data_IF_567198153440
#
_entry.id   IF_567198153440
#
_cell.length_a   1.000
_cell.length_b   1.000
_cell.length_c   1.000
_cell.angle_alpha   90.00
_cell.angle_beta   90.00
_cell.angle_gamma   90.00
#
_symmetry.space_group_name_H-M   'P 1'
#
loop_
_entity.id
_entity.type
_entity.pdbx_description
1 polymer ?
#
# COMPACT_ATOMS: atom_id res chain seq x y z
N UNK A 1 -14.19 1.55 -13.42
CA UNK A 1 -13.77 3.40 -13.65
C UNK A 1 -13.86 3.78 -11.81
N UNK A 2 -14.31 3.33 -10.77
CA UNK A 2 -13.72 4.11 -9.39
C UNK A 2 -12.57 4.17 -9.36
N UNK A 3 -11.82 2.88 -9.63
CA UNK A 3 -9.94 2.99 -9.32
C UNK A 3 -9.45 3.77 -10.08
N UNK A 4 -9.91 4.49 -11.08
CA UNK A 4 -9.71 5.55 -12.39
C UNK A 4 -9.73 6.46 -11.44
N UNK A 5 -11.04 7.43 -10.98
CA UNK A 5 -11.29 8.28 -10.17
C UNK A 5 -10.66 8.48 -9.46
N UNK A 6 -10.08 7.20 -8.65
CA UNK A 6 -9.12 7.18 -7.30
C UNK A 6 -7.87 7.65 -7.54
N UNK A 7 -7.49 7.28 -8.49
CA UNK A 7 -6.13 7.64 -9.29
C UNK A 7 -6.00 9.08 -9.49
N UNK A 8 -7.04 9.57 -10.22
CA UNK A 8 -7.10 11.35 -10.31
C UNK A 8 -7.42 11.93 -8.73
N UNK A 9 -8.32 11.40 -7.93
CA UNK A 9 -8.44 12.26 -6.76
C UNK A 9 -7.06 12.24 -6.00
N UNK A 10 -6.08 11.17 -5.77
CA UNK A 10 -5.02 11.18 -5.20
C UNK A 10 -3.89 12.11 -5.85
N UNK A 11 -3.60 12.49 -7.27
CA UNK A 11 -3.44 13.52 -8.37
C UNK A 11 -3.41 14.57 -7.65
N UNK A 12 -4.77 14.99 -7.80
CA UNK A 12 -5.21 16.19 -7.49
C UNK A 12 -4.83 16.65 -6.17
N UNK A 13 -5.11 15.64 -4.99
CA UNK A 13 -4.98 16.04 -3.86
C UNK A 13 -3.29 16.65 -3.34
N UNK A 14 -2.21 15.37 -4.29
CA UNK A 14 -0.91 15.66 -3.96
C UNK A 14 -0.48 16.29 -5.59
N UNK A 15 -0.23 17.73 -5.51
CA UNK A 15 0.33 17.94 -6.58
C UNK A 15 1.98 17.62 -7.09
N UNK A 16 2.11 16.55 -6.32
CA UNK A 16 3.70 16.48 -6.40
C UNK A 16 4.00 15.12 -7.24
N UNK A 17 4.90 14.62 -7.65
CA UNK A 17 5.18 13.17 -8.02
C UNK A 17 5.01 11.91 -6.95
N UNK A 18 4.25 10.72 -7.24
CA UNK A 18 4.06 9.78 -6.55
C UNK A 18 4.87 8.49 -6.87
N UNK A 19 5.77 7.95 -5.64
CA UNK A 19 6.24 6.76 -5.79
C UNK A 19 5.68 5.66 -5.04
N UNK A 20 4.61 4.43 -5.98
CA UNK A 20 4.30 3.52 -5.90
C UNK A 20 5.25 2.15 -5.32
N UNK A 21 4.84 1.68 -4.27
CA UNK A 21 5.41 0.47 -3.54
C UNK A 21 4.88 -0.91 -4.49
N UNK A 22 4.95 -1.57 -5.02
CA UNK A 22 4.47 -2.48 -5.85
C UNK A 22 4.66 -3.91 -5.25
N UNK A 23 3.51 -4.40 -4.35
CA UNK A 23 4.20 -5.41 -3.48
C UNK A 23 4.20 -7.22 -4.60
N UNK A 24 3.52 -7.16 -5.60
CA UNK A 24 3.04 -8.33 -6.14
C UNK A 24 1.90 -8.77 -6.40
N UNK A 25 0.97 -8.27 -4.77
CA UNK A 25 -0.11 -8.70 -4.91
C UNK A 25 -1.31 -7.86 -5.32
N UNK A 26 -2.59 -8.31 -5.90
CA UNK A 26 -3.50 -7.46 -6.62
C UNK A 26 -3.55 -6.45 -5.81
N UNK A 27 -3.78 -5.94 -5.16
CA UNK A 27 -3.99 -4.68 -4.48
C UNK A 27 -3.06 -3.48 -5.25
N UNK A 28 -1.67 -3.64 -5.09
CA UNK A 28 -0.86 -2.88 -5.62
C UNK A 28 -0.62 -3.10 -7.15
N UNK A 29 -0.75 -3.93 -8.13
CA UNK A 29 -1.42 -4.19 -9.54
C UNK A 29 -2.73 -3.35 -9.71
N UNK A 30 -3.76 -3.35 -9.19
CA UNK A 30 -4.76 -2.61 -9.53
C UNK A 30 -4.79 -1.16 -9.41
N UNK A 31 -3.73 -0.54 -8.19
CA UNK A 31 -3.25 0.53 -8.37
C UNK A 31 -2.60 1.34 -9.57
N UNK A 32 -1.46 0.37 -9.55
CA UNK A 32 -0.34 0.46 -10.91
C UNK A 32 -1.23 0.49 -12.33
N UNK A 33 -2.42 -0.10 -12.57
CA UNK A 33 -3.03 -0.20 -13.41
C UNK A 33 -3.53 0.94 -13.73
N UNK A 34 -4.24 1.44 -12.51
CA UNK A 34 -5.30 2.56 -12.87
C UNK A 34 -4.20 3.91 -13.03
N UNK A 35 -3.01 3.93 -12.49
CA UNK A 35 -1.99 5.24 -13.03
C UNK A 35 -1.71 5.09 -14.25
N UNK A 36 -1.23 3.71 -14.69
CA UNK A 36 -0.93 3.59 -16.40
C UNK A 36 -1.98 3.65 -17.06
N UNK A 37 -3.41 3.65 -16.81
CA UNK A 37 -4.67 3.88 -17.67
C UNK A 37 -5.30 5.63 -18.20
N UNK A 38 -4.72 6.15 -16.65
CA UNK A 38 -5.50 7.31 -16.75
C UNK A 38 -3.96 8.28 -17.19
N UNK A 39 -2.74 7.22 -17.37
CA UNK A 39 -1.75 8.14 -17.94
C UNK A 39 -1.07 9.19 -16.57
N UNK A 40 -1.06 8.92 -15.51
CA UNK A 40 -0.80 9.77 -14.58
C UNK A 40 0.63 8.97 -14.27
N UNK A 41 1.69 10.30 -14.50
CA UNK A 41 2.84 9.53 -14.31
C UNK A 41 3.17 9.11 -12.39
N UNK A 42 3.76 7.96 -12.01
CA UNK A 42 4.05 7.46 -11.02
C UNK A 42 5.40 6.13 -11.14
N UNK A 43 6.68 6.70 -9.97
CA UNK A 43 7.38 5.64 -10.07
C UNK A 43 7.32 4.52 -9.15
N UNK A 44 7.80 3.86 -9.95
CA UNK A 44 7.72 2.50 -8.99
C UNK A 44 8.96 1.31 -8.52
N UNK A 45 8.55 1.51 -7.47
CA UNK A 45 9.51 0.56 -6.46
C UNK A 45 9.32 -0.84 -5.87
N UNK A 46 10.01 -1.92 -6.12
CA UNK A 46 9.53 -3.13 -5.50
C UNK A 46 11.00 -3.21 -4.52
N UNK A 47 10.30 -3.95 -3.11
CA UNK A 47 11.66 -4.57 -2.03
C UNK A 47 11.81 -5.53 -2.37
N UNK A 48 13.16 -5.94 -2.21
CA UNK A 48 13.63 -6.72 -2.63
C UNK A 48 14.45 -7.79 -1.30
N UNK A 49 13.83 -8.45 -0.83
CA UNK A 49 14.14 -8.83 0.59
C UNK A 49 15.92 -10.07 0.54
N UNK A 50 16.56 -10.35 1.01
CA UNK A 50 17.89 -10.99 1.44
C UNK A 50 17.39 -12.52 1.25
N UNK A 51 18.06 -13.70 0.84
CA UNK A 51 17.93 -14.70 1.19
C UNK A 51 16.88 -15.26 0.35
N UNK A 52 15.93 -14.51 -0.37
CA UNK A 52 14.77 -14.46 -1.22
C UNK A 52 13.63 -15.00 -0.43
N UNK A 53 13.03 -14.51 0.70
CA UNK A 53 12.37 -14.42 1.39
C UNK A 53 11.37 -13.75 0.62
N UNK A 54 11.11 -13.05 0.00
CA UNK A 54 9.80 -12.46 -0.86
C UNK A 54 9.81 -12.96 -2.00
N UNK A 55 10.63 -14.02 -2.43
CA UNK A 55 10.89 -14.64 -4.17
C UNK A 55 9.79 -14.52 -5.18
N UNK A 56 8.48 -14.68 -4.20
CA UNK A 56 7.38 -15.34 -5.34
C UNK A 56 6.68 -13.83 -5.80
N UNK A 57 6.44 -13.05 -4.09
CA UNK A 57 5.48 -11.63 -4.31
C UNK A 57 6.94 -10.46 -5.39
N UNK A 58 7.88 -10.94 -5.19
CA UNK A 58 9.07 -10.14 -6.13
C UNK A 58 8.80 -10.84 -7.50
N UNK A 59 8.61 -11.49 -7.79
CA UNK A 59 8.72 -12.08 -9.26
C UNK A 59 7.50 -11.93 -9.59
N UNK A 60 6.33 -11.75 -8.70
CA UNK A 60 5.30 -11.46 -9.54
C UNK A 60 5.05 -9.52 -9.55
N UNK A 61 5.71 -9.23 -9.10
CA UNK A 61 5.64 -7.67 -8.95
C UNK A 61 6.43 -7.26 -10.61
N UNK A 62 7.67 -7.74 -10.75
CA UNK A 62 8.68 -7.76 -12.08
C UNK A 62 7.68 -8.42 -13.34
N UNK A 63 6.51 -9.49 -13.21
CA UNK A 63 5.71 -9.63 -14.42
C UNK A 63 4.72 -8.28 -14.52
N UNK A 64 3.98 -8.36 -12.87
CA UNK A 64 3.27 -6.80 -13.45
C UNK A 64 4.28 -5.57 -13.96
N UNK A 65 5.27 -5.44 -14.10
CA UNK A 65 5.88 -4.19 -14.56
C UNK A 65 6.17 -4.50 -16.28
N UNK A 66 6.23 -5.89 -16.03
CA UNK A 66 6.02 -6.43 -17.95
C UNK A 66 4.83 -6.28 -18.48
N UNK A 67 3.86 -6.43 -18.23
CA UNK A 67 2.67 -6.29 -18.58
C UNK A 67 2.48 -4.60 -18.52
N UNK A 68 2.47 -4.06 -18.00
CA UNK A 68 2.02 -2.85 -18.03
C UNK A 68 3.45 -1.77 -18.85
N UNK A 69 4.65 -2.30 -18.96
CA UNK A 69 5.63 -2.03 -19.70
C UNK A 69 6.12 -0.46 -18.96
N UNK A 70 6.29 -0.97 -17.83
CA UNK A 70 6.96 -0.15 -16.85
C UNK A 70 8.10 -0.72 -16.08
N UNK A 71 9.59 0.98 -16.03
CA UNK A 71 10.71 -0.30 -15.48
C UNK A 71 10.24 0.74 -13.97
N UNK A 72 10.97 -1.22 -13.33
CA UNK A 72 10.98 -0.18 -11.87
C UNK A 72 11.95 -0.56 -10.92
N UNK A 73 12.37 0.52 -10.30
CA UNK A 73 13.55 0.23 -9.06
C UNK A 73 13.22 -0.55 -7.94
N UNK A 74 14.64 -1.11 -7.99
CA UNK A 74 14.34 -2.21 -7.25
C UNK A 74 15.00 -2.24 -5.86
N UNK A 75 14.78 -1.94 -4.41
CA UNK A 75 15.60 -1.99 -3.34
C UNK A 75 15.87 -2.73 -2.49
N UNK A 76 17.62 -3.06 -2.63
CA UNK A 76 17.88 -4.36 -1.43
C UNK A 76 17.52 -4.30 -0.43
N UNK A 77 16.83 -4.82 1.04
CA UNK A 77 16.11 -5.08 2.00
C UNK A 77 17.14 -6.12 2.55
N UNK A 78 17.42 -6.27 3.76
CA UNK A 78 18.32 -6.92 4.67
C UNK A 78 17.36 -7.13 5.50
N UNK A 79 16.45 -8.26 5.66
CA UNK A 79 15.96 -7.98 7.27
C UNK A 79 15.93 -8.57 8.20
N UNK A 80 17.46 -9.08 8.28
CA UNK A 80 18.04 -9.33 9.74
C UNK A 80 18.59 -8.35 9.86
N UNK A 81 19.47 -7.41 9.20
CA UNK A 81 20.03 -5.96 9.41
C UNK A 81 18.81 -5.16 10.32
N UNK A 82 17.86 -5.11 9.48
CA UNK A 82 16.65 -4.41 9.89
C UNK A 82 16.38 -4.68 11.17
N UNK A 83 16.04 -6.13 11.61
CA UNK A 83 15.92 -6.64 12.97
C UNK A 83 16.82 -6.28 13.92
N UNK A 84 18.37 -6.57 13.56
CA UNK A 84 19.25 -6.03 14.63
C UNK A 84 19.57 -4.58 15.23
N UNK A 85 19.24 -3.70 14.03
CA UNK A 85 19.27 -2.14 14.17
C UNK A 85 17.96 -1.38 14.21
N UNK A 86 16.70 -1.24 13.71
CA UNK A 86 16.00 -0.41 13.32
C UNK A 86 14.79 -1.11 14.25
N UNK A 87 14.56 -2.29 14.60
CA UNK A 87 13.27 -2.88 14.43
C UNK A 87 12.61 -2.59 16.18
N UNK A 88 14.02 -2.60 16.87
CA UNK A 88 13.60 -2.25 17.99
C UNK A 88 13.06 -0.59 18.77
N UNK A 89 13.61 -0.01 17.76
CA UNK A 89 13.62 1.62 17.91
C UNK A 89 12.32 1.71 16.96
N UNK A 90 11.67 1.73 16.29
CA UNK A 90 10.63 1.33 15.86
C UNK A 90 9.23 1.31 16.79
N UNK A 91 9.50 -0.11 17.79
CA UNK A 91 8.62 -0.06 18.36
C UNK A 91 8.58 0.80 19.45
N UNK A 92 9.71 0.85 20.23
CA UNK A 92 9.64 2.06 21.08
C UNK A 92 9.32 3.05 20.68
N UNK A 93 9.10 3.12 19.50
CA UNK A 93 8.77 4.68 19.04
C UNK A 93 7.26 4.57 18.20
N UNK A 94 6.21 3.37 18.88
CA UNK A 94 4.87 2.78 18.92
C UNK A 94 4.98 2.58 17.25
N UNK A 95 5.29 1.93 16.90
CA UNK A 95 5.15 1.35 15.69
C UNK A 95 4.66 -0.14 15.65
N UNK A 96 3.73 -0.72 16.52
CA UNK A 96 2.71 -1.93 16.00
C UNK A 96 2.25 -2.57 14.96
N UNK A 97 3.63 -2.87 14.46
CA UNK A 97 3.00 -3.38 13.29
C UNK A 97 3.94 -5.05 12.69
N UNK A 98 3.76 -5.96 12.31
CA UNK A 98 4.31 -6.76 11.64
C UNK A 98 5.92 -6.74 11.04
N UNK A 99 7.21 -6.92 11.36
CA UNK A 99 8.07 -6.77 10.60
C UNK A 99 8.43 -6.47 9.30
N UNK A 100 7.75 -7.36 8.65
CA UNK A 100 7.68 -6.80 7.15
C UNK A 100 7.18 -5.70 6.64
N UNK A 101 5.59 -5.37 7.44
CA UNK A 101 5.43 -3.90 6.92
C UNK A 101 6.30 -2.67 7.83
N UNK A 102 6.45 -2.85 8.77
CA UNK A 102 7.78 -1.74 9.94
C UNK A 102 9.02 -1.75 8.36
N UNK A 103 9.90 -2.72 7.94
CA UNK A 103 10.95 -2.76 7.51
C UNK A 103 10.36 -2.08 5.41
N UNK A 104 9.40 -2.22 5.21
CA UNK A 104 8.69 -1.62 4.27
C UNK A 104 8.70 -0.21 4.59
N UNK A 105 8.46 0.61 5.65
CA UNK A 105 8.14 1.98 6.23
C UNK A 105 9.34 2.40 6.03
N UNK A 106 10.57 1.51 6.60
CA UNK A 106 11.93 2.36 6.56
C UNK A 106 12.02 1.96 5.35
N UNK A 107 11.82 1.04 4.21
CA UNK A 107 11.81 1.64 2.57
C UNK A 107 11.61 2.63 2.26
N UNK A 108 10.68 3.51 2.43
CA UNK A 108 9.83 4.26 2.07
C UNK A 108 10.81 5.94 2.53
N UNK A 109 11.49 5.54 3.65
CA UNK A 109 12.09 7.01 4.38
C UNK A 109 13.85 7.13 2.96
N UNK A 110 13.86 6.08 2.17
CA UNK A 110 15.08 6.04 0.87
C UNK A 110 13.71 7.26 -0.37
N UNK A 111 12.86 6.97 -0.38
CA UNK A 111 11.99 7.71 -1.56
C UNK A 111 12.10 8.96 -1.38
N UNK A 112 12.03 9.70 -2.88
CA UNK A 112 12.07 11.09 -2.92
C UNK A 112 10.92 12.25 -2.94
N UNK A 113 9.76 10.89 -3.22
CA UNK A 113 8.59 11.52 -3.79
C UNK A 113 7.31 11.27 -2.88
N UNK A 114 6.22 11.38 -2.52
CA UNK A 114 5.08 10.83 -2.14
C UNK A 114 4.70 9.07 -2.09
N UNK A 115 5.03 8.65 -0.83
CA UNK A 115 4.90 7.04 -1.35
C UNK A 115 3.59 6.76 -0.88
N UNK A 116 3.23 5.84 -1.82
CA UNK A 116 1.93 5.25 -2.05
C UNK A 116 2.07 3.65 -1.62
N UNK A 117 1.24 2.98 -0.71
CA UNK A 117 1.17 1.67 -0.20
C UNK A 117 -0.30 1.58 -0.74
N UNK A 118 -0.34 -0.03 -1.25
CA UNK A 118 -1.87 -0.14 -1.11
C UNK A 118 -1.43 -1.52 -0.36
N UNK A 119 -2.64 -1.58 0.78
CA UNK A 119 -2.63 -3.06 1.46
C UNK A 119 -3.99 -3.22 1.31
N UNK A 120 -4.32 -4.06 1.13
CA UNK A 120 -5.66 -5.17 0.64
C UNK A 120 -6.60 -4.54 1.80
N UNK A 121 -6.88 -3.31 1.66
CA UNK A 121 -7.20 -3.17 3.43
C UNK A 121 -8.60 -3.36 3.41
N UNK A 122 -9.36 -2.53 2.07
CA UNK A 122 -10.99 -2.30 2.27
C UNK A 122 -11.86 -3.69 2.53
N UNK A 123 -11.51 -4.98 1.61
CA UNK A 123 -12.01 -6.36 2.17
C UNK A 123 -11.89 -6.79 3.37
N UNK A 124 -10.84 -6.10 4.28
CA UNK A 124 -10.63 -7.08 5.79
C UNK A 124 -10.92 -5.86 6.66
N UNK A 125 -11.07 -4.24 6.22
CA UNK A 125 -11.54 -3.49 7.31
C UNK A 125 -12.93 -3.45 7.62
N UNK A 126 -13.80 -4.25 6.58
CA UNK A 126 -14.95 -4.39 6.94
C UNK A 126 -15.60 -6.00 6.99
N UNK A 127 -16.01 -6.43 8.09
CA UNK A 127 -15.98 -7.42 8.74
C UNK A 127 -17.72 -7.19 9.43
N UNK A 128 -18.52 -8.44 8.54
CA UNK A 128 -19.67 -8.71 9.19
C UNK A 128 -19.93 -9.24 10.28
N UNK A 129 -20.48 -8.68 11.51
CA UNK A 129 -19.92 -9.38 12.23
C UNK A 129 -21.77 -10.17 12.63
N UNK A 130 -22.66 -9.57 12.08
CA UNK A 130 -24.05 -10.30 11.90
C UNK A 130 -24.42 -9.99 10.38
N UNK A 131 -25.80 -10.54 10.19
CA UNK A 131 -26.27 -10.50 8.99
C UNK A 131 -26.47 -9.29 8.73
N UNK A 132 -26.52 -7.94 10.14
CA UNK A 132 -27.15 -6.77 9.87
C UNK A 132 -26.36 -5.76 9.93
N UNK A 133 -25.12 -5.83 10.46
CA UNK A 133 -24.33 -5.29 10.95
C UNK A 133 -22.92 -5.44 10.68
N UNK A 134 -22.24 -4.58 10.42
CA UNK A 134 -20.93 -4.31 9.86
C UNK A 134 -19.65 -3.95 10.31
N UNK A 135 -18.97 -4.24 11.35
CA UNK A 135 -17.77 -3.29 11.61
C UNK A 135 -16.60 -3.50 11.45
N UNK A 136 -15.92 -1.69 11.25
CA UNK A 136 -14.96 -1.48 10.73
C UNK A 136 -14.04 -1.83 11.67
N UNK A 137 -13.05 -2.39 10.98
CA UNK A 137 -11.50 -2.81 11.09
C UNK A 137 -10.21 -1.86 11.22
N UNK A 138 -10.15 -1.03 12.67
CA UNK A 138 -8.56 -0.53 12.63
C UNK A 138 -7.54 -1.02 12.81
N UNK A 139 -6.78 -0.90 11.56
CA UNK A 139 -5.63 -2.14 11.71
C UNK A 139 -4.44 -0.63 12.35
N UNK A 140 -3.65 -1.65 12.90
CA UNK A 140 -2.33 -1.18 13.05
C UNK A 140 -1.15 -0.70 12.55
N UNK A 141 -1.47 -1.30 11.62
CA UNK A 141 -0.55 -0.57 10.16
C UNK A 141 -1.02 0.69 9.43
N UNK A 142 -1.95 1.41 9.93
CA UNK A 142 -2.91 3.07 9.29
C UNK A 142 -2.09 3.19 10.68
N UNK A 143 -1.95 2.76 12.08
CA UNK A 143 -1.82 3.82 12.83
C UNK A 143 0.31 4.21 12.95
N UNK A 144 1.13 2.97 12.15
CA UNK A 144 2.09 2.91 12.27
C UNK A 144 3.04 3.63 11.24
N UNK A 145 1.57 3.73 10.09
CA UNK A 145 2.33 4.58 8.90
C UNK A 145 1.80 5.89 9.15
N UNK A 146 0.58 6.44 9.56
CA UNK A 146 0.67 7.64 10.15
C UNK A 146 1.43 8.70 11.11
N UNK A 147 2.43 7.27 12.12
CA UNK A 147 3.38 7.67 12.91
C UNK A 147 4.24 8.15 12.09
N UNK A 148 4.60 7.12 11.19
CA UNK A 148 5.58 7.26 9.95
C UNK A 148 6.01 8.49 9.24
N UNK A 149 5.06 8.80 8.68
CA UNK A 149 4.46 10.47 8.08
C UNK A 149 5.01 10.95 8.58
N UNK A 150 4.36 11.39 10.10
CA UNK A 150 4.95 12.50 10.96
C UNK A 150 6.26 12.55 10.90
N UNK A 151 6.94 11.36 11.33
CA UNK A 151 8.45 11.65 11.78
C UNK A 151 9.08 11.63 10.17
N UNK A 152 8.82 11.40 8.93
CA UNK A 152 9.69 11.42 8.03
C UNK A 152 9.15 12.97 7.39
N UNK A 153 8.67 14.27 7.83
CA UNK A 153 7.81 15.14 7.56
C UNK A 153 7.20 15.34 6.37
N UNK A 154 6.69 13.89 5.87
CA UNK A 154 6.07 14.87 4.43
C UNK A 154 4.95 13.21 4.23
N UNK A 155 3.91 13.81 3.88
CA UNK A 155 2.48 12.93 3.19
C UNK A 155 2.71 11.26 3.06
N UNK A 156 1.95 10.24 3.54
CA UNK A 156 2.36 9.46 2.89
C UNK A 156 1.05 8.70 2.71
N UNK A 157 0.63 8.27 1.57
CA UNK A 157 -0.50 7.41 1.77
C UNK A 157 -0.60 6.14 1.80
N UNK A 158 -1.05 5.68 2.74
CA UNK A 158 -0.62 4.34 3.32
C UNK A 158 -2.01 3.55 3.07
N UNK A 159 -2.90 3.64 2.16
CA UNK A 159 -4.19 3.47 1.99
C UNK A 159 -4.85 3.80 0.70
N UNK A 160 -4.55 3.33 -0.04
CA UNK A 160 -4.81 3.97 -1.59
C UNK A 160 -6.38 4.00 -2.39
N UNK A 161 -6.90 2.67 -1.40
CA UNK A 161 -8.21 2.53 -1.30
C UNK A 161 -9.20 3.40 -0.60
N UNK A 162 -8.96 3.56 -0.16
CA UNK A 162 -9.73 4.59 1.40
C UNK A 162 -9.90 6.00 0.73
N UNK A 163 -8.55 6.46 -0.53
CA UNK A 163 -8.76 7.67 -0.56
C UNK A 163 -9.86 8.37 -1.17
N UNK A 164 -10.84 7.16 -1.75
CA UNK A 164 -11.95 8.16 -2.11
C UNK A 164 -13.40 7.51 -1.76
N UNK A 165 -14.15 8.60 -1.32
CA UNK A 165 -15.43 7.27 -0.93
C UNK A 165 -16.53 6.79 -1.79
N UNK A 166 -16.08 6.77 -2.99
CA UNK A 166 -16.73 6.71 -4.11
C UNK A 166 -16.31 4.95 -4.08
N UNK A 167 -15.02 4.50 -4.21
CA UNK A 167 -14.23 3.72 -4.07
C UNK A 167 -15.21 2.56 -2.75
N UNK A 168 -14.83 3.57 -1.33
CA UNK A 168 -15.21 2.89 -0.10
C UNK A 168 -16.19 2.51 -0.56
N UNK A 169 -17.62 3.42 -1.54
CA UNK A 169 -19.03 2.77 -1.16
C UNK A 169 -19.47 1.57 -2.19
N UNK A 170 -18.09 1.53 -3.29
CA UNK A 170 -18.47 0.61 -4.38
C UNK A 170 -17.53 -0.63 -3.40
N UNK A 171 -16.91 -0.59 -2.68
CA UNK A 171 -16.69 -2.12 -1.80
C UNK A 171 -17.18 -2.15 -0.89
N UNK A 172 -18.58 -1.60 -0.48
CA UNK A 172 -19.49 -1.88 0.54
C UNK A 172 -20.08 -2.46 -0.30
N UNK A 173 -21.03 -1.75 -1.20
CA UNK A 173 -21.81 -2.02 -1.86
C UNK A 173 -21.68 -3.42 -2.68
N UNK A 174 -20.60 -3.88 -3.17
CA UNK A 174 -20.34 -5.45 -3.35
C UNK A 174 -20.17 -6.66 -2.38
N UNK A 175 -19.67 -5.75 -1.42
CA UNK A 175 -20.06 -7.16 -0.34
C UNK A 175 -21.43 -7.68 0.41
N UNK A 176 -21.97 -6.24 0.65
CA UNK A 176 -23.14 -6.33 0.76
C UNK A 176 -24.28 -7.29 -0.35
N UNK A 177 -23.98 -6.68 -1.25
CA UNK A 177 -24.65 -7.86 -2.04
C UNK A 177 -24.30 -9.25 -1.79
N UNK A 178 -23.40 -10.00 -1.62
CA UNK A 178 -22.94 -11.14 -1.87
C UNK A 178 -23.76 -12.00 -0.19
N UNK A 179 -24.44 -10.83 0.69
CA UNK A 179 -24.72 -11.52 2.18
C UNK A 179 -26.12 -11.55 2.01
N UNK A 180 -26.91 -10.65 0.92
CA UNK A 180 -28.27 -10.80 0.75
C UNK A 180 -29.29 -12.02 0.36
N UNK A 181 -28.36 -13.03 -0.56
CA UNK A 181 -28.52 -14.37 -0.44
C UNK A 181 -27.78 -15.72 0.40
#
# INVERSE_FOLDING_TARGET
EELLLNAHAVKDAFNEPLDLLLSGGLDSELALRSYVETKIPINVFIAKYNDNINAVDFHEALKTCQIYNVTPTIIDCNLKTFLENDAHDMWNGGYFAEPGYMIMLKVIESLDNIPVICDGINADNFRMANKTQCDIVIYEKHFAAAIHGNTIDRPLISSWYDYSPELTAAFLDLNLHKWKK
#
